data_IF_392737049936
#
_entry.id   IF_392737049936
#
_cell.length_a   1.000
_cell.length_b   1.000
_cell.length_c   1.000
_cell.angle_alpha   90.00
_cell.angle_beta   90.00
_cell.angle_gamma   90.00
#
_symmetry.space_group_name_H-M   'P 1'
#
loop_
_entity.id
_entity.type
_entity.pdbx_description
1 polymer ?
#
# COMPACT_ATOMS: atom_id res chain seq x y z
N UNK A 1 21.13 -19.10 -1.19
CA UNK A 1 20.93 -17.74 -0.86
C UNK A 1 20.35 -16.93 -0.62
N UNK A 2 19.14 -16.41 0.08
CA UNK A 2 18.00 -15.36 0.29
C UNK A 2 18.80 -14.06 -0.29
N UNK A 3 18.93 -13.95 -1.00
CA UNK A 3 19.66 -12.26 -1.00
C UNK A 3 18.69 -11.40 -0.03
N UNK A 4 18.98 -11.05 1.32
CA UNK A 4 18.60 -10.29 2.21
C UNK A 4 18.69 -8.85 1.36
N UNK A 5 17.12 -7.94 0.90
CA UNK A 5 17.26 -6.68 0.57
C UNK A 5 17.69 -5.94 2.46
N UNK A 6 18.70 -4.94 2.08
CA UNK A 6 18.17 -3.82 3.10
C UNK A 6 17.13 -3.06 2.96
N UNK A 7 16.10 -3.56 3.97
CA UNK A 7 15.09 -2.76 4.06
C UNK A 7 15.35 -1.38 4.96
N UNK A 8 14.83 -0.10 4.96
CA UNK A 8 14.79 0.20 5.85
C UNK A 8 13.98 0.19 7.10
N UNK A 9 14.22 -0.13 8.19
CA UNK A 9 13.30 -0.35 9.40
C UNK A 9 11.86 0.15 9.47
N UNK A 10 11.01 -0.42 9.48
CA UNK A 10 9.34 0.20 9.36
C UNK A 10 9.03 0.37 10.52
N UNK A 11 9.74 0.21 11.24
CA UNK A 11 9.95 1.26 12.63
C UNK A 11 10.00 2.71 12.43
N UNK A 12 11.21 3.02 11.15
CA UNK A 12 11.06 4.19 10.63
C UNK A 12 9.94 4.80 10.27
N UNK A 13 9.19 4.29 9.25
CA UNK A 13 8.15 4.67 8.17
C UNK A 13 6.54 5.17 9.05
N UNK A 14 6.96 5.44 10.03
CA UNK A 14 5.89 5.64 10.79
C UNK A 14 6.15 6.97 11.05
N UNK A 15 7.22 7.33 11.39
CA UNK A 15 7.63 9.11 11.52
C UNK A 15 7.75 9.89 10.13
N UNK A 16 7.07 10.75 10.28
CA UNK A 16 6.43 11.59 9.24
C UNK A 16 8.21 12.27 8.60
N UNK A 17 9.10 11.50 8.37
CA UNK A 17 10.65 12.18 8.15
C UNK A 17 10.61 12.00 6.96
N UNK A 18 10.87 13.31 5.98
CA UNK A 18 11.45 12.47 4.46
C UNK A 18 12.75 12.25 5.07
N UNK A 19 13.17 11.27 3.92
CA UNK A 19 14.54 10.57 3.77
C UNK A 19 15.41 11.51 3.03
N UNK A 20 17.14 11.48 3.80
CA UNK A 20 17.67 12.15 2.97
C UNK A 20 17.57 11.73 1.19
N UNK A 21 18.06 12.19 0.46
CA UNK A 21 17.99 11.66 -1.30
C UNK A 21 16.84 11.02 -1.62
N UNK A 22 15.44 11.31 -1.22
CA UNK A 22 14.17 11.76 -1.80
C UNK A 22 13.96 11.34 -3.10
N UNK A 23 13.25 10.74 -3.80
CA UNK A 23 13.17 10.82 -5.36
C UNK A 23 11.55 11.33 -5.58
N UNK A 24 11.21 11.69 -4.73
CA UNK A 24 9.87 11.84 -4.80
C UNK A 24 10.11 13.25 -5.50
N UNK A 25 9.10 13.16 -6.75
CA UNK A 25 8.51 14.52 -7.08
C UNK A 25 7.77 15.52 -6.60
N UNK A 26 7.99 16.28 -5.34
CA UNK A 26 6.79 16.80 -4.42
C UNK A 26 6.23 18.31 -5.91
N UNK A 27 5.01 18.44 -6.06
CA UNK A 27 4.42 19.33 -6.45
C UNK A 27 3.33 20.57 -5.67
N UNK A 28 2.23 20.39 -6.30
CA UNK A 28 1.03 21.17 -5.30
C UNK A 28 0.45 19.73 -4.81
N UNK A 29 -0.42 19.87 -3.42
CA UNK A 29 -1.12 18.85 -2.67
C UNK A 29 -2.23 18.37 -4.05
N UNK A 30 -2.48 19.14 -5.20
CA UNK A 30 -3.13 18.61 -6.11
C UNK A 30 -2.51 17.48 -7.33
N UNK A 31 -1.16 18.08 -7.63
CA UNK A 31 -0.06 17.09 -8.23
C UNK A 31 -0.10 16.00 -7.20
N UNK A 32 0.34 15.88 -6.22
CA UNK A 32 0.76 14.71 -5.12
C UNK A 32 -0.49 13.99 -5.16
N UNK A 33 -2.10 14.72 -4.72
CA UNK A 33 -2.67 13.69 -5.18
C UNK A 33 -3.20 12.92 -6.31
N UNK A 34 -2.43 13.45 -7.43
CA UNK A 34 -2.70 12.78 -8.82
C UNK A 34 -1.64 11.85 -9.10
N UNK A 35 -0.44 12.07 -9.11
CA UNK A 35 0.58 11.03 -8.92
C UNK A 35 0.58 9.75 -7.85
N UNK A 36 -0.32 10.30 -6.57
CA UNK A 36 -0.24 8.83 -5.68
C UNK A 36 -1.73 8.20 -6.25
N UNK A 37 -2.52 8.55 -6.95
CA UNK A 37 -3.41 7.98 -8.08
C UNK A 37 -2.93 6.83 -8.99
N UNK A 38 -2.27 7.67 -9.74
CA UNK A 38 -1.16 7.28 -11.02
C UNK A 38 0.01 5.64 -9.92
N UNK A 39 0.57 6.10 -8.73
CA UNK A 39 1.18 4.99 -7.77
C UNK A 39 0.86 4.20 -8.05
N UNK A 40 -0.71 4.03 -7.05
CA UNK A 40 -1.15 3.30 -6.26
C UNK A 40 -2.34 2.19 -7.45
N UNK A 41 -2.68 2.98 -8.70
CA UNK A 41 -2.89 2.50 -10.11
C UNK A 41 -1.91 1.43 -10.64
N UNK A 42 -0.81 1.81 -10.42
CA UNK A 42 0.25 0.70 -10.78
C UNK A 42 0.67 -0.36 -10.16
N UNK A 43 0.43 -0.02 -8.49
CA UNK A 43 0.50 -1.23 -7.50
C UNK A 43 -0.49 -2.07 -7.66
N UNK A 44 -1.77 -1.55 -7.80
CA UNK A 44 -3.10 -2.60 -7.78
C UNK A 44 -2.75 -3.19 -8.62
N UNK A 45 -2.37 -2.82 -9.79
CA UNK A 45 -2.24 -3.88 -11.06
C UNK A 45 -1.20 -4.89 -11.49
N UNK A 46 -0.27 -4.73 -10.00
CA UNK A 46 1.14 -5.19 -9.91
C UNK A 46 1.17 -6.34 -9.41
N UNK A 47 -0.17 -5.74 -8.32
CA UNK A 47 -0.29 -6.97 -7.07
C UNK A 47 -1.43 -8.08 -7.80
N UNK A 48 -2.40 -7.45 -8.70
CA UNK A 48 -3.33 -8.30 -9.18
C UNK A 48 -2.20 -9.15 -10.42
N UNK A 49 -1.08 -9.32 -10.94
CA UNK A 49 -0.44 -9.72 -12.01
C UNK A 49 0.57 -10.80 -10.79
N UNK A 50 0.72 -10.18 -9.73
CA UNK A 50 1.66 -10.92 -8.44
C UNK A 50 0.85 -12.13 -7.92
N UNK A 51 -0.37 -11.98 -7.55
CA UNK A 51 -1.90 -12.45 -7.30
C UNK A 51 -1.73 -13.68 -8.25
N UNK A 52 -2.21 -13.78 -9.17
CA UNK A 52 -2.15 -14.90 -10.42
C UNK A 52 -0.73 -15.76 -10.60
N UNK A 53 0.10 -15.25 -10.35
CA UNK A 53 2.02 -15.52 -10.33
C UNK A 53 1.99 -16.60 -9.45
N UNK A 54 1.52 -16.32 -8.04
CA UNK A 54 1.56 -16.64 -7.03
C UNK A 54 0.70 -18.04 -7.18
N UNK A 55 -0.69 -17.85 -7.46
CA UNK A 55 -1.33 -18.86 -7.26
C UNK A 55 -1.02 -19.74 -8.59
N UNK A 56 -0.38 -19.88 -9.43
CA UNK A 56 0.27 -20.42 -10.81
C UNK A 56 1.19 -21.25 -10.13
N UNK A 57 2.01 -20.58 -9.03
CA UNK A 57 3.60 -21.38 -8.78
C UNK A 57 3.03 -21.73 -7.30
N UNK A 58 2.20 -22.16 -6.70
CA UNK A 58 1.01 -23.04 -5.88
C UNK A 58 1.31 -22.34 -4.29
N UNK A 59 1.60 -21.09 -4.33
CA UNK A 59 1.31 -19.85 -3.33
C UNK A 59 0.34 -19.37 -3.05
N UNK A 60 -0.63 -20.17 -2.73
CA UNK A 60 -2.33 -19.89 -2.48
C UNK A 60 -2.42 -18.93 -1.66
N UNK A 61 -1.50 -18.68 0.00
CA UNK A 61 -1.52 -18.24 0.80
C UNK A 61 -0.70 -16.63 0.54
N UNK A 62 0.10 -16.66 -0.10
CA UNK A 62 0.58 -15.49 -0.71
C UNK A 62 -0.22 -14.36 -2.09
N UNK A 63 -0.66 -15.56 -2.69
CA UNK A 63 -1.59 -14.49 -3.80
C UNK A 63 -3.07 -14.18 -3.03
N UNK A 64 -3.69 -14.69 -1.82
CA UNK A 64 -4.47 -13.66 -1.27
C UNK A 64 -4.08 -12.75 -0.57
N UNK A 65 -2.59 -13.07 -0.16
CA UNK A 65 -1.96 -11.46 0.78
C UNK A 65 -2.08 -10.16 -0.59
N UNK A 66 -1.50 -10.75 -1.88
CA UNK A 66 -1.33 -9.50 -3.32
C UNK A 66 -2.97 -9.26 -3.49
N UNK A 67 -4.04 -10.04 -3.40
CA UNK A 67 -5.24 -9.93 -3.80
C UNK A 67 -6.16 -8.64 -2.65
N UNK A 68 -5.65 -8.92 -1.41
CA UNK A 68 -6.24 -8.14 -0.64
C UNK A 68 -5.33 -6.38 -0.04
N UNK A 69 -3.72 -6.52 -0.82
CA UNK A 69 -2.98 -5.64 -0.75
C UNK A 69 -3.69 -4.64 -2.67
N UNK A 70 -3.88 -5.49 -3.13
CA UNK A 70 -4.44 -4.88 -4.70
C UNK A 70 -5.61 -3.92 -4.16
N UNK A 71 -6.72 -5.12 -3.73
CA UNK A 71 -7.71 -4.35 -3.09
C UNK A 71 -7.80 -2.85 -2.26
N UNK A 72 -7.25 -3.21 -1.44
CA UNK A 72 -5.91 -1.82 -0.72
C UNK A 72 -6.02 -0.66 -1.31
N UNK A 73 -5.18 -0.51 -2.54
CA UNK A 73 -4.88 0.20 -3.43
C UNK A 73 -6.03 1.03 -4.07
N UNK A 74 -7.15 -0.35 -4.12
CA UNK A 74 -8.55 0.45 -4.71
C UNK A 74 -8.81 1.76 -3.78
N UNK A 75 -8.86 1.40 -2.62
CA UNK A 75 -9.15 2.06 -1.44
C UNK A 75 -8.70 3.50 -1.12
N UNK A 76 -7.03 3.58 -1.22
CA UNK A 76 -6.07 4.77 -1.20
C UNK A 76 -6.53 5.42 -2.78
N UNK A 77 -6.78 4.74 -4.12
CA UNK A 77 -7.03 5.68 -5.15
C UNK A 77 -8.59 6.44 -4.68
N UNK A 78 -9.50 5.69 -4.05
CA UNK A 78 -10.99 6.14 -4.29
C UNK A 78 -11.13 7.50 -3.49
N UNK A 79 -10.23 6.96 -2.17
CA UNK A 79 -10.15 8.06 -1.30
C UNK A 79 -9.10 9.67 -1.75
N UNK A 80 -8.39 9.71 -2.93
CA UNK A 80 -7.56 10.38 -3.44
C UNK A 80 -8.36 11.21 -4.53
N UNK A 81 -9.02 10.25 -5.25
CA UNK A 81 -9.74 10.75 -6.47
C UNK A 81 -11.30 11.61 -5.71
N UNK A 82 -11.57 11.48 -4.65
CA UNK A 82 -12.59 12.12 -4.15
C UNK A 82 -12.21 13.67 -3.82
N UNK A 83 -10.94 14.02 -3.15
CA UNK A 83 -10.24 14.91 -3.43
C UNK A 83 -10.09 15.82 -4.29
N UNK A 84 -9.01 14.92 -5.04
CA UNK A 84 -8.89 15.24 -6.36
C UNK A 84 -10.55 15.77 -7.23
N UNK A 85 -10.93 15.16 -7.78
CA UNK A 85 -12.47 15.47 -8.25
C UNK A 85 -13.36 17.09 -7.82
N UNK A 86 -13.17 17.20 -6.47
CA UNK A 86 -13.31 18.20 -5.81
C UNK A 86 -12.13 19.65 -6.00
N UNK A 87 -11.02 19.72 -6.33
CA UNK A 87 -10.26 20.72 -6.56
C UNK A 87 -10.57 20.45 -8.45
N UNK A 88 -10.71 19.59 -8.95
CA UNK A 88 -10.60 19.62 -10.34
C UNK A 88 -11.58 18.79 -10.85
N UNK A 89 -12.77 19.51 -11.39
CA UNK A 89 -13.69 18.72 -11.70
C UNK A 89 -13.18 18.29 -13.16
N UNK A 90 -13.74 16.72 -13.48
CA UNK A 90 -13.88 15.87 -14.88
C UNK A 90 -12.45 15.43 -14.80
N UNK A 91 -11.59 15.54 -13.72
CA UNK A 91 -10.09 14.43 -13.63
C UNK A 91 -10.51 13.15 -14.20
N UNK A 92 -9.51 12.55 -14.83
CA UNK A 92 -9.99 11.50 -15.59
C UNK A 92 -9.05 10.32 -14.90
N UNK A 93 -9.15 9.04 -14.13
CA UNK A 93 -8.16 7.90 -13.52
C UNK A 93 -7.30 7.94 -14.37
N UNK A 94 -6.05 7.40 -14.25
CA UNK A 94 -4.83 6.74 -15.15
C UNK A 94 -5.25 5.56 -15.30
N UNK A 95 -4.71 4.86 -16.68
CA UNK A 95 -4.52 3.98 -16.93
C UNK A 95 -2.96 3.27 -16.45
N UNK A 96 -2.95 2.79 -16.07
CA UNK A 96 -1.64 1.94 -15.99
C UNK A 96 -0.70 0.49 -16.20
N UNK A 97 -0.06 0.40 -16.97
CA UNK A 97 0.02 -1.16 -16.85
C UNK A 97 0.59 -1.91 -16.17
N UNK A 98 0.46 -3.08 -16.13
CA UNK A 98 0.96 -4.70 -15.13
C UNK A 98 2.22 -4.57 -15.47
N UNK A 99 2.78 -4.53 -14.75
CA UNK A 99 4.40 -5.68 -14.50
C UNK A 99 4.09 -7.26 -14.99
N UNK A 100 4.89 -7.07 -16.16
CA UNK A 100 5.65 -8.52 -15.92
C UNK A 100 6.13 -9.85 -14.57
N UNK A 101 4.67 -10.42 -14.30
CA UNK A 101 5.36 -11.11 -12.82
C UNK A 101 6.29 -11.87 -13.29
N UNK A 102 7.31 -12.10 -11.95
CA UNK A 102 8.27 -12.99 -11.73
C UNK A 102 7.66 -14.30 -10.76
N UNK A 103 9.69 -14.70 -10.13
CA UNK A 103 8.91 -15.85 -9.02
C UNK A 103 8.10 -15.15 -8.04
N UNK A 104 7.30 -16.17 -7.03
CA UNK A 104 7.24 -15.42 -5.96
C UNK A 104 7.75 -14.80 -4.80
N UNK A 105 9.29 -15.07 -4.48
CA UNK A 105 9.94 -14.24 -3.60
C UNK A 105 10.02 -12.86 -4.02
N UNK A 106 10.60 -13.27 -5.34
CA UNK A 106 11.16 -11.84 -6.49
C UNK A 106 10.05 -10.13 -6.33
N UNK A 107 9.03 -11.18 -6.45
CA UNK A 107 7.90 -10.29 -6.47
C UNK A 107 7.10 -9.99 -4.97
N UNK A 108 7.48 -10.49 -3.82
CA UNK A 108 7.39 -10.38 -2.66
C UNK A 108 7.95 -8.60 -2.44
N UNK A 109 9.58 -9.37 -2.34
CA UNK A 109 10.74 -8.04 -2.41
C UNK A 109 10.29 -6.68 -3.65
N UNK A 110 9.32 -6.91 -4.51
CA UNK A 110 9.87 -5.90 -5.35
C UNK A 110 8.03 -5.31 -4.94
N UNK A 111 6.82 -6.20 -3.96
CA UNK A 111 5.89 -5.26 -3.21
C UNK A 111 6.38 -4.69 -2.12
N UNK A 112 7.18 -5.59 -1.22
CA UNK A 112 7.62 -4.86 0.22
C UNK A 112 8.42 -3.53 -0.33
N UNK A 113 9.56 -3.57 -1.20
CA UNK A 113 10.60 -1.95 -1.78
C UNK A 113 9.27 -1.07 -2.32
N UNK A 114 7.99 -1.01 -2.79
CA UNK A 114 7.03 -0.03 -2.94
C UNK A 114 6.37 0.29 -1.61
N UNK A 115 6.09 -0.68 -1.03
CA UNK A 115 5.24 0.16 0.25
C UNK A 115 6.28 0.74 1.04
N UNK A 116 7.53 0.36 1.20
CA UNK A 116 8.54 0.56 1.42
C UNK A 116 8.91 2.85 1.05
N UNK A 117 9.25 2.37 0.09
CA UNK A 117 8.91 4.04 -0.86
C UNK A 117 7.91 4.82 -0.72
N UNK A 118 6.52 4.21 -0.90
CA UNK A 118 5.77 4.91 -0.22
C UNK A 118 5.43 5.43 1.31
N UNK A 119 5.53 4.16 2.40
CA UNK A 119 5.65 4.85 3.41
C UNK A 119 6.73 5.59 3.97
N UNK A 120 7.95 5.60 3.70
CA UNK A 120 9.32 6.09 3.82
C UNK A 120 9.52 7.74 3.47
N UNK A 121 9.24 7.62 1.95
CA UNK A 121 9.96 9.04 1.18
C UNK A 121 8.03 9.62 0.83
N UNK A 122 7.28 8.67 -0.33
CA UNK A 122 6.42 9.64 -0.50
C UNK A 122 5.51 10.20 -0.12
N UNK A 123 4.70 9.38 0.45
CA UNK A 123 3.96 9.86 1.55
C UNK A 123 4.20 10.93 2.07
N UNK A 124 5.20 11.22 2.99
CA UNK A 124 5.73 11.61 4.17
C UNK A 124 5.89 13.14 3.56
N UNK A 125 6.47 13.02 2.07
CA UNK A 125 6.62 14.47 1.17
C UNK A 125 5.32 15.21 1.02
N UNK A 126 4.80 14.36 0.26
CA UNK A 126 3.11 15.35 0.01
C UNK A 126 2.49 15.42 1.36
N UNK A 127 2.48 14.35 2.68
CA UNK A 127 1.93 15.30 3.71
C UNK A 127 2.52 16.20 4.40
N UNK A 128 3.92 16.60 4.22
CA UNK A 128 4.43 17.92 4.54
C UNK A 128 4.11 18.93 3.54
N UNK A 129 3.89 19.22 2.35
CA UNK A 129 3.19 19.40 1.27
C UNK A 129 2.41 20.37 1.71
N UNK A 130 0.77 18.98 1.93
CA UNK A 130 -0.50 19.40 2.50
C UNK A 130 -0.83 20.12 3.71
N UNK A 131 0.70 19.76 3.98
CA UNK A 131 0.48 20.90 5.73
C UNK A 131 1.10 22.32 5.69
N UNK A 132 2.12 22.54 4.21
CA UNK A 132 2.49 23.87 4.11
C UNK A 132 1.19 24.42 3.54
N UNK A 133 0.28 23.65 2.53
CA UNK A 133 -0.55 24.45 1.94
C UNK A 133 -1.86 24.30 3.15
N UNK A 134 -1.96 23.85 4.04
CA UNK A 134 -3.07 24.11 4.76
C UNK A 134 -4.19 22.80 4.62
N UNK A 135 -3.95 22.09 3.62
CA UNK A 135 -5.04 21.22 3.24
C UNK A 135 -5.20 20.12 4.43
N UNK A 136 -5.69 20.14 4.86
CA UNK A 136 -6.20 19.26 6.16
C UNK A 136 -6.89 17.51 5.58
N UNK A 137 -7.67 17.68 4.50
CA UNK A 137 -7.98 16.56 4.16
C UNK A 137 -7.11 15.58 3.28
N UNK A 138 -6.42 16.05 2.61
CA UNK A 138 -5.03 15.64 1.85
C UNK A 138 -4.00 15.13 3.22
N UNK A 139 -4.00 15.87 3.86
CA UNK A 139 -2.74 15.15 5.20
C UNK A 139 -3.87 14.24 5.71
N UNK A 140 -5.11 14.31 5.74
CA UNK A 140 -6.28 12.96 6.57
C UNK A 140 -5.76 11.64 5.64
N UNK A 141 -5.70 11.76 4.56
CA UNK A 141 -5.88 10.63 3.41
C UNK A 141 -4.37 10.38 3.54
N UNK A 142 -3.52 11.27 2.82
CA UNK A 142 -1.98 10.79 3.12
C UNK A 142 -1.86 9.88 4.29
N UNK A 143 -2.00 10.12 5.40
CA UNK A 143 -1.82 9.71 6.39
C UNK A 143 -2.03 8.40 6.82
N UNK A 144 -3.46 8.28 6.39
CA UNK A 144 -4.32 6.85 6.63
C UNK A 144 -3.69 5.77 5.25
N UNK A 145 -3.47 6.23 3.82
CA UNK A 145 -2.43 5.78 3.12
C UNK A 145 -1.25 5.01 3.83
N UNK A 146 -0.10 6.25 3.79
CA UNK A 146 1.00 5.56 4.62
C UNK A 146 1.12 5.03 5.64
N UNK A 147 0.27 4.60 6.48
CA UNK A 147 -0.15 3.65 7.67
C UNK A 147 -0.52 2.26 7.59
N UNK A 148 -0.87 2.44 6.27
CA UNK A 148 -1.59 1.20 5.86
C UNK A 148 -0.54 0.24 4.83
N UNK A 149 0.12 1.20 4.33
CA UNK A 149 1.60 0.56 3.60
C UNK A 149 2.55 0.57 4.45
N UNK A 150 2.70 1.04 5.62
CA UNK A 150 4.09 0.15 6.49
C UNK A 150 3.87 -0.52 7.00
N UNK A 151 2.30 -1.37 7.03
CA UNK A 151 1.63 -2.76 7.63
C UNK A 151 1.72 -3.33 6.07
N UNK A 152 1.78 -2.90 5.20
CA UNK A 152 1.77 -3.90 3.96
C UNK A 152 3.15 -4.95 3.34
N UNK A 153 3.88 -3.12 3.37
CA UNK A 153 5.41 -3.89 3.41
C UNK A 153 5.83 -4.59 5.02
N UNK A 154 5.08 -4.97 5.86
CA UNK A 154 5.70 -5.47 7.27
C UNK A 154 4.91 -7.39 6.67
N UNK A 155 3.86 -7.38 6.14
CA UNK A 155 3.22 -8.70 5.60
C UNK A 155 4.29 -8.98 4.56
N UNK A 156 4.75 -8.24 3.55
CA UNK A 156 5.34 -9.13 2.53
C UNK A 156 6.78 -9.47 3.15
N UNK A 157 7.21 -8.81 3.50
CA UNK A 157 8.29 -9.05 4.27
C UNK A 157 8.74 -10.50 4.80
N UNK A 158 7.57 -10.50 5.64
CA UNK A 158 7.16 -12.02 6.74
C UNK A 158 6.94 -12.89 5.97
N UNK A 159 5.75 -13.02 5.29
CA UNK A 159 5.53 -14.02 3.43
C UNK A 159 6.72 -13.96 2.94
N UNK A 160 7.79 -12.67 2.73
CA UNK A 160 9.16 -13.60 1.92
C UNK A 160 10.25 -14.13 3.18
N UNK A 161 10.30 -13.88 4.55
CA UNK A 161 11.28 -15.07 5.45
C UNK A 161 10.24 -16.00 5.49
N UNK A 162 9.10 -16.43 6.03
CA UNK A 162 8.64 -17.43 5.64
C UNK A 162 7.38 -17.96 4.33
N UNK A 163 8.35 -18.22 3.38
CA UNK A 163 7.57 -18.31 1.59
C UNK A 163 6.97 -19.80 1.97
N UNK A 164 7.65 -20.71 2.68
CA UNK A 164 6.48 -22.43 2.71
C UNK A 164 5.75 -22.47 3.81
N UNK A 165 5.71 -21.57 4.79
CA UNK A 165 4.65 -21.58 5.60
C UNK A 165 3.46 -21.97 5.36
N UNK A 166 2.44 -22.99 6.51
CA UNK A 166 1.19 -23.50 5.87
C UNK A 166 0.30 -22.36 5.59
N UNK A 167 -0.43 -22.60 4.91
CA UNK A 167 -1.37 -21.95 3.90
C UNK A 167 -2.90 -21.74 4.61
N UNK A 168 -2.73 -21.95 6.03
CA UNK A 168 -4.02 -21.58 6.97
C UNK A 168 -4.44 -20.53 7.51
N UNK A 169 -3.78 -19.39 7.37
CA UNK A 169 -4.25 -17.99 7.77
C UNK A 169 -4.50 -17.21 7.00
N UNK A 170 -6.15 -16.78 7.12
CA UNK A 170 -6.77 -15.11 6.26
C UNK A 170 -5.93 -14.02 6.42
N UNK A 171 -6.34 -13.04 5.25
CA UNK A 171 -6.12 -11.14 5.44
C UNK A 171 -7.59 -11.00 5.73
N UNK A 172 -7.26 -9.96 6.03
CA UNK A 172 -8.42 -9.18 6.64
C UNK A 172 -7.84 -7.64 6.12
N UNK A 173 -8.84 -7.09 5.11
CA UNK A 173 -9.10 -5.69 4.92
C UNK A 173 -9.94 -4.76 5.51
N UNK A 174 -9.56 -3.71 5.89
CA UNK A 174 -10.25 -2.80 6.19
C UNK A 174 -10.80 -1.82 4.94
N UNK A 175 -12.12 -1.76 4.87
CA UNK A 175 -12.84 -1.10 3.96
C UNK A 175 -12.42 0.23 4.09
N UNK A 176 -12.02 1.22 5.24
CA UNK A 176 -11.77 2.46 4.67
C UNK A 176 -10.53 2.94 4.97
N UNK A 177 -9.66 2.49 5.25
CA UNK A 177 -8.22 2.91 5.06
C UNK A 177 -6.95 1.79 4.53
N UNK A 178 -7.33 0.55 4.03
CA UNK A 178 -6.84 0.01 3.04
C UNK A 178 -5.78 -1.16 4.29
N UNK A 179 -5.86 -0.94 5.81
CA UNK A 179 -5.36 -1.86 6.64
C UNK A 179 -5.36 -3.09 6.08
N UNK A 180 -4.32 -3.83 6.42
CA UNK A 180 -4.42 -5.08 6.20
C UNK A 180 -3.75 -6.38 7.61
N UNK A 181 -4.77 -6.93 8.38
CA UNK A 181 -4.80 -7.84 9.49
C UNK A 181 -4.92 -9.39 8.89
N UNK A 182 -3.52 -9.90 9.46
CA UNK A 182 -3.57 -11.43 9.16
C UNK A 182 -3.96 -12.06 10.44
N UNK A 183 -4.46 -13.03 10.48
CA UNK A 183 -5.56 -13.79 11.27
C UNK A 183 -6.65 -13.60 12.09
N UNK A 184 -7.25 -14.19 12.61
CA UNK A 184 -8.65 -13.57 13.03
C UNK A 184 -8.89 -12.48 14.71
N UNK A 185 -7.20 -12.71 15.07
CA UNK A 185 -6.97 -12.22 16.42
C UNK A 185 -6.79 -10.50 16.90
N UNK A 186 -8.43 -10.10 16.23
CA UNK A 186 -8.22 -8.50 16.54
C UNK A 186 -9.36 -7.93 16.26
N UNK A 187 -9.91 -6.88 16.99
CA UNK A 187 -10.94 -6.37 17.72
C UNK A 187 -11.66 -5.67 16.51
N UNK A 188 -10.75 -4.16 16.34
CA UNK A 188 -10.55 -3.17 14.94
C UNK A 188 -9.43 -2.88 14.68
N UNK A 189 -9.67 -1.50 13.35
CA UNK A 189 -8.81 -1.33 12.89
C UNK A 189 -7.37 -0.63 14.00
N UNK A 190 -6.58 -0.50 13.58
CA UNK A 190 -5.72 0.45 14.71
C UNK A 190 -5.36 1.71 13.61
N UNK A 191 -5.57 1.87 12.98
CA UNK A 191 -5.68 3.25 12.02
C UNK A 191 -6.75 3.84 12.00
N UNK A 192 -8.06 3.24 11.81
CA UNK A 192 -9.31 4.38 11.57
C UNK A 192 -10.41 4.10 12.49
N UNK A 193 -10.02 2.29 13.34
CA UNK A 193 -10.80 2.13 14.32
C UNK A 193 -12.14 1.77 13.79
N UNK A 194 -12.35 0.90 12.57
CA UNK A 194 -13.32 0.33 12.29
C UNK A 194 -13.58 -1.02 12.53
N UNK A 195 -14.51 -1.40 13.25
CA UNK A 195 -14.75 -2.64 14.18
C UNK A 195 -14.52 -3.88 12.75
N UNK A 196 -13.78 -5.33 13.39
CA UNK A 196 -13.68 -6.10 12.87
C UNK A 196 -14.93 -6.38 11.81
N UNK A 197 -16.58 -6.86 11.90
CA UNK A 197 -17.48 -7.20 11.30
C UNK A 197 -17.40 -6.12 9.96
N UNK A 198 -16.74 -5.15 9.92
CA UNK A 198 -17.04 -4.30 8.46
C UNK A 198 -15.31 -5.00 7.58
N UNK A 199 -14.46 -5.45 7.82
CA UNK A 199 -13.68 -6.18 7.19
C UNK A 199 -13.84 -7.15 6.19
N UNK A 200 -13.46 -7.48 4.85
CA UNK A 200 -13.13 -8.14 3.69
C UNK A 200 -12.11 -9.21 4.21
N UNK A 201 -12.50 -10.36 4.03
CA UNK A 201 -11.47 -11.86 3.99
C UNK A 201 -11.54 -12.30 2.89
N UNK A 202 -9.84 -12.77 2.61
CA UNK A 202 -9.49 -13.07 1.80
C UNK A 202 -8.50 -13.88 2.22
#
# INVERSE_FOLDING_TARGET
MKVRAQVPSVKNATNFNVVSDSKTVVGSTLDNLKAAIVGETGAHNKYMAFAKAAKDQGYGQIARLFEATAAAELIHIGLEYDLVVQMEPGYEKPTVAAPTAKACDLNLISGANGEIYETSDMYPAFIKKAQEEGNTKAIHVFTRAKLAESVHAERYLAAYNDLDAPDDDKFYLCPICGYIHKGEDFEKCPICFRPKDSFTAY
#
